data_IF_682595853903
#
_entry.id   IF_682595853903
#
_cell.length_a   1.000
_cell.length_b   1.000
_cell.length_c   1.000
_cell.angle_alpha   90.00
_cell.angle_beta   90.00
_cell.angle_gamma   90.00
#
_symmetry.space_group_name_H-M   'P 1'
#
loop_
_entity.id
_entity.type
_entity.pdbx_description
1 polymer ?
#
# COMPACT_ATOMS: atom_id res chain seq x y z
N UNK A 1 2.89 -17.38 9.08
CA UNK A 1 1.34 -18.12 9.72
C UNK A 1 1.11 -18.52 7.75
N UNK A 2 0.50 -19.75 8.07
CA UNK A 2 0.56 -20.47 6.99
C UNK A 2 -1.43 -21.05 7.06
N UNK A 3 -1.97 -20.89 5.91
CA UNK A 3 -3.29 -21.15 5.94
C UNK A 3 -3.36 -22.09 4.56
N UNK A 4 -4.45 -23.03 4.25
CA UNK A 4 -4.41 -24.27 3.62
C UNK A 4 -5.62 -24.80 3.19
N UNK A 5 -5.98 -24.97 2.07
CA UNK A 5 -7.47 -25.54 1.78
C UNK A 5 -7.73 -26.12 0.09
N UNK A 6 -7.82 -26.87 0.15
CA UNK A 6 -9.10 -27.09 -1.64
C UNK A 6 -9.40 -25.68 -2.41
N UNK A 7 -9.47 -24.38 -1.82
CA UNK A 7 -10.42 -23.74 -2.43
C UNK A 7 -9.47 -22.49 -2.35
N UNK A 8 -8.05 -22.44 -2.14
CA UNK A 8 -7.19 -21.33 -1.79
C UNK A 8 -6.21 -21.36 -3.25
N UNK A 9 -5.96 -20.46 -3.52
CA UNK A 9 -4.77 -20.14 -4.37
C UNK A 9 -3.26 -20.05 -4.03
N UNK A 10 -2.76 -20.62 -4.35
CA UNK A 10 -1.30 -20.42 -4.26
C UNK A 10 -0.53 -18.68 -4.19
N UNK A 11 -0.74 -18.17 -2.73
CA UNK A 11 -0.56 -16.78 -2.74
C UNK A 11 0.72 -16.71 -1.58
N UNK A 12 1.72 -16.16 -1.37
CA UNK A 12 2.50 -15.30 -0.87
C UNK A 12 2.77 -14.37 -0.50
N UNK A 13 1.79 -13.93 1.10
CA UNK A 13 2.12 -12.22 1.35
C UNK A 13 3.05 -12.12 2.54
N UNK A 14 4.02 -11.03 2.30
CA UNK A 14 5.31 -10.88 2.99
C UNK A 14 4.89 -9.40 3.67
N UNK A 15 5.00 -9.41 4.95
CA UNK A 15 4.52 -8.07 5.35
C UNK A 15 6.12 -7.55 6.02
N UNK A 16 6.06 -5.96 5.38
CA UNK A 16 8.19 -5.72 5.09
C UNK A 16 7.67 -4.49 6.72
N UNK A 17 8.85 -4.27 7.29
CA UNK A 17 8.65 -3.00 7.80
C UNK A 17 8.09 -1.48 7.26
N UNK A 18 7.71 -0.97 7.92
CA UNK A 18 7.30 0.10 6.84
C UNK A 18 9.13 1.59 6.88
N UNK A 19 8.63 2.15 5.74
CA UNK A 19 9.40 2.56 5.57
C UNK A 19 9.66 4.15 6.14
N UNK A 20 11.01 4.31 6.96
CA UNK A 20 10.91 5.56 8.04
C UNK A 20 11.87 6.46 7.54
N UNK A 21 11.25 7.74 7.15
CA UNK A 21 11.68 8.72 6.39
C UNK A 21 12.89 9.70 7.18
N UNK A 22 12.92 10.34 8.54
CA UNK A 22 13.09 11.13 9.67
C UNK A 22 12.82 10.62 11.03
N UNK A 23 14.47 10.70 11.43
CA UNK A 23 14.47 11.00 13.00
C UNK A 23 16.26 12.07 13.17
N UNK A 24 15.59 12.45 14.16
CA UNK A 24 16.87 13.34 14.35
C UNK A 24 17.77 13.16 15.29
N UNK A 25 17.71 11.48 15.51
CA UNK A 25 18.87 10.78 16.54
C UNK A 25 19.88 9.84 15.32
N UNK A 26 20.98 9.76 15.12
CA UNK A 26 22.04 9.45 14.61
C UNK A 26 22.11 8.06 14.57
N UNK A 27 21.95 7.16 15.65
CA UNK A 27 21.84 6.34 16.20
C UNK A 27 20.47 5.20 15.32
N UNK A 28 19.45 6.00 14.75
CA UNK A 28 18.71 5.48 13.98
C UNK A 28 19.07 4.95 12.79
N UNK A 29 19.91 5.98 11.87
CA UNK A 29 20.40 5.39 10.56
C UNK A 29 20.81 3.69 10.10
N UNK A 30 20.95 3.67 10.96
CA UNK A 30 21.58 2.27 10.51
C UNK A 30 20.77 1.15 10.51
N UNK A 31 19.69 1.15 11.28
CA UNK A 31 18.23 0.88 11.27
C UNK A 31 17.31 1.42 10.30
N UNK A 32 17.82 2.38 9.70
CA UNK A 32 16.81 2.79 8.75
C UNK A 32 17.25 2.01 7.74
N UNK A 33 18.51 2.23 7.30
CA UNK A 33 19.16 1.64 5.84
C UNK A 33 19.15 0.10 6.01
N UNK A 34 19.22 -0.37 7.19
CA UNK A 34 18.67 -2.29 7.39
C UNK A 34 17.35 -2.14 6.56
N UNK A 35 16.43 -2.16 7.22
CA UNK A 35 15.07 -1.83 6.62
C UNK A 35 14.89 -1.53 5.42
N UNK A 36 15.82 -0.58 4.55
CA UNK A 36 15.83 0.15 3.30
C UNK A 36 16.31 -0.99 2.48
N UNK A 37 16.94 -1.96 2.66
CA UNK A 37 17.54 -2.90 2.19
C UNK A 37 17.17 -3.92 2.34
N UNK A 38 16.28 -4.58 3.32
CA UNK A 38 15.57 -5.30 3.16
C UNK A 38 14.35 -5.60 2.35
N UNK A 39 13.95 -4.37 2.64
CA UNK A 39 12.57 -3.95 1.24
C UNK A 39 13.44 -4.11 0.05
N UNK A 40 14.28 -3.30 -0.49
CA UNK A 40 14.77 -3.49 -1.28
C UNK A 40 14.95 -5.22 -1.97
N UNK A 41 15.42 -5.80 -0.95
CA UNK A 41 15.82 -7.02 -1.68
C UNK A 41 14.91 -8.02 -2.00
N UNK A 42 13.55 -7.87 -1.30
CA UNK A 42 11.95 -8.19 -2.16
C UNK A 42 11.36 -7.51 -3.07
N UNK A 43 11.85 -6.06 -3.37
CA UNK A 43 11.54 -6.21 -4.77
C UNK A 43 12.33 -6.13 -5.82
N UNK A 44 13.40 -6.33 -5.23
CA UNK A 44 14.58 -6.61 -6.73
C UNK A 44 14.42 -8.25 -6.91
N UNK A 45 13.58 -8.53 -6.49
CA UNK A 45 12.93 -9.98 -7.05
C UNK A 45 11.98 -10.25 -8.73
N UNK A 46 12.54 -10.95 -9.55
CA UNK A 46 11.41 -10.57 -10.63
C UNK A 46 9.89 -11.04 -10.56
N UNK A 47 9.49 -12.04 -9.67
CA UNK A 47 8.32 -12.77 -9.33
C UNK A 47 7.80 -11.96 -8.56
N UNK A 48 8.16 -11.00 -7.55
CA UNK A 48 7.33 -10.04 -6.78
C UNK A 48 6.76 -9.42 -6.98
N UNK A 49 5.29 -9.30 -6.91
CA UNK A 49 4.67 -8.41 -6.96
C UNK A 49 5.06 -7.24 -5.95
N UNK A 50 4.85 -6.11 -6.21
CA UNK A 50 5.05 -4.60 -5.37
C UNK A 50 3.78 -3.91 -5.15
N UNK A 51 2.90 -4.12 -3.95
CA UNK A 51 2.14 -3.36 -3.56
C UNK A 51 2.55 -1.95 -3.08
N UNK A 52 2.53 -1.18 -3.34
CA UNK A 52 2.77 0.09 -3.20
C UNK A 52 1.61 1.10 -2.56
N UNK A 53 1.67 0.92 -1.04
CA UNK A 53 1.08 1.37 -0.05
C UNK A 53 1.49 2.71 -0.14
N UNK A 54 0.54 3.89 -0.35
CA UNK A 54 0.38 5.35 -0.34
C UNK A 54 -0.67 6.14 0.60
N UNK A 55 -0.50 6.93 1.42
CA UNK A 55 -1.20 7.81 2.38
C UNK A 55 -1.59 8.97 0.57
N UNK A 56 -2.71 9.05 1.25
CA UNK A 56 -3.60 10.02 0.38
C UNK A 56 -3.88 11.57 1.30
N UNK A 57 -3.12 11.20 2.79
CA UNK A 57 -3.09 12.67 3.31
C UNK A 57 -1.58 13.36 3.32
N UNK A 58 -0.68 13.14 2.50
CA UNK A 58 0.52 13.02 2.24
C UNK A 58 1.04 13.73 0.38
N UNK A 59 1.64 14.44 0.42
CA UNK A 59 2.24 14.66 -0.84
C UNK A 59 2.85 13.08 -1.37
N UNK A 60 2.14 12.41 -2.39
CA UNK A 60 3.01 11.51 -2.85
C UNK A 60 4.77 11.48 -3.16
N UNK A 61 4.81 12.98 -3.60
CA UNK A 61 6.12 13.21 -4.20
C UNK A 61 6.95 12.82 -3.04
N UNK A 62 6.21 13.00 -2.07
CA UNK A 62 7.32 12.72 -0.51
C UNK A 62 7.72 11.33 -0.13
N UNK A 63 6.74 10.61 -0.86
CA UNK A 63 6.44 8.77 -0.22
C UNK A 63 7.67 8.11 -1.66
N UNK A 64 8.87 7.37 -0.08
CA UNK A 64 9.95 6.83 -0.74
C UNK A 64 9.73 5.79 -1.38
N UNK A 65 8.35 5.18 -0.97
CA UNK A 65 8.10 4.18 -1.55
C UNK A 65 8.30 3.98 -3.32
N UNK A 66 7.62 5.15 -4.01
CA UNK A 66 7.06 5.28 -4.93
C UNK A 66 8.68 5.32 -5.34
N UNK A 67 9.40 5.93 -5.44
CA UNK A 67 11.19 5.61 -5.85
C UNK A 67 11.81 4.46 -5.93
N UNK A 68 11.33 3.66 -4.55
CA UNK A 68 11.88 2.73 -4.56
C UNK A 68 11.19 1.37 -5.73
N UNK A 69 9.83 1.76 -5.58
CA UNK A 69 8.80 0.82 -6.47
C UNK A 69 9.75 1.02 -8.01
N UNK A 70 9.87 2.08 -8.21
CA UNK A 70 10.09 2.63 -9.98
C UNK A 70 11.54 2.60 -10.14
N UNK A 71 12.35 2.22 -8.44
CA UNK A 71 13.74 1.74 -9.34
C UNK A 71 13.58 0.11 -9.65
N UNK A 72 13.33 -0.25 -8.97
CA UNK A 72 13.01 -2.07 -9.09
C UNK A 72 11.87 -2.36 -10.28
N UNK A 73 10.85 -1.63 -10.31
CA UNK A 73 9.91 -2.19 -11.47
C UNK A 73 9.96 -0.47 -12.07
N UNK A 74 11.01 -0.45 -13.20
CA UNK A 74 10.91 0.84 -14.22
C UNK A 74 9.52 1.27 -15.19
N UNK A 75 9.11 0.26 -15.59
CA UNK A 75 7.77 0.00 -16.37
C UNK A 75 6.61 -0.27 -15.80
N UNK A 76 6.61 -0.58 -14.63
CA UNK A 76 5.16 -0.40 -13.26
C UNK A 76 4.60 -1.78 -13.72
N UNK A 77 5.20 -2.99 -14.34
CA UNK A 77 4.55 -4.10 -14.72
C UNK A 77 4.07 -5.12 -13.91
N UNK A 78 4.86 -5.07 -12.49
CA UNK A 78 4.68 -5.42 -11.36
C UNK A 78 4.62 -4.92 -10.48
N UNK A 79 4.23 -3.73 -10.14
CA UNK A 79 4.05 -2.66 -9.00
C UNK A 79 2.19 -2.43 -9.02
N UNK A 80 1.56 -2.44 -7.97
CA UNK A 80 0.20 -2.12 -7.54
C UNK A 80 0.45 -0.83 -6.74
N UNK A 81 -0.63 0.08 -7.32
CA UNK A 81 -0.44 1.27 -6.45
C UNK A 81 -1.81 1.06 -5.67
N UNK A 82 -1.48 1.27 -4.07
CA UNK A 82 -2.39 1.19 -3.28
C UNK A 82 -2.55 2.67 -2.40
N UNK A 83 -4.01 3.49 -2.57
CA UNK A 83 -3.91 4.76 -1.93
C UNK A 83 -4.77 4.15 -0.36
N UNK A 84 -4.50 4.98 0.47
CA UNK A 84 -5.40 4.74 2.02
C UNK A 84 -5.09 6.11 2.26
N UNK A 85 -6.15 5.74 3.63
CA UNK A 85 -6.70 7.13 4.13
C UNK A 85 -7.31 8.07 3.30
N UNK A 86 -8.39 7.80 2.36
CA UNK A 86 -8.44 8.74 1.51
C UNK A 86 -9.93 9.59 1.69
N UNK A 87 -10.12 9.14 3.23
CA UNK A 87 -11.04 10.51 4.00
C UNK A 87 -10.28 11.79 4.69
N UNK A 88 -9.47 11.67 4.16
CA UNK A 88 -8.16 13.04 4.89
C UNK A 88 -7.42 13.72 3.77
N UNK A 89 -7.80 13.41 2.49
CA UNK A 89 -7.38 14.05 1.44
C UNK A 89 -7.59 15.53 2.01
N UNK A 90 -6.14 16.40 1.82
CA UNK A 90 -6.38 17.64 2.13
C UNK A 90 -6.76 18.41 0.93
N UNK A 91 -7.43 19.27 0.75
CA UNK A 91 -7.88 20.09 -0.83
C UNK A 91 -6.64 20.24 -1.59
N UNK A 92 -5.48 20.60 -0.97
CA UNK A 92 -4.61 21.25 -2.03
C UNK A 92 -3.91 19.96 -2.78
N UNK A 93 -4.49 18.63 -1.98
CA UNK A 93 -3.74 17.07 -2.75
C UNK A 93 -4.83 16.74 -4.01
N UNK A 94 -6.21 16.95 -3.98
CA UNK A 94 -7.15 16.16 -4.70
C UNK A 94 -6.62 16.45 -6.09
N UNK A 95 -6.41 16.83 -6.43
CA UNK A 95 -5.53 17.28 -7.92
C UNK A 95 -4.67 16.13 -8.20
N UNK A 96 -3.56 16.08 -7.52
CA UNK A 96 -2.49 15.14 -7.50
C UNK A 96 -3.37 13.63 -7.26
N UNK A 97 -3.83 13.36 -6.64
CA UNK A 97 -4.54 11.57 -6.47
C UNK A 97 -5.31 11.42 -7.50
N UNK A 98 -6.05 12.35 -7.76
CA UNK A 98 -6.80 12.10 -9.27
C UNK A 98 -5.83 11.96 -10.67
N UNK A 99 -4.60 12.63 -10.49
CA UNK A 99 -3.90 12.55 -11.66
C UNK A 99 -3.16 11.49 -11.24
N UNK A 100 -2.50 10.67 -10.54
CA UNK A 100 -2.18 9.37 -10.15
C UNK A 100 -3.25 8.16 -10.54
N UNK A 101 -4.30 8.09 -9.61
CA UNK A 101 -5.65 7.23 -10.09
C UNK A 101 -5.49 6.86 -11.41
N UNK A 102 -5.59 8.20 -12.61
CA UNK A 102 -5.75 8.15 -13.90
C UNK A 102 -4.47 7.75 -14.59
N UNK A 103 -3.32 7.29 -13.69
CA UNK A 103 -1.85 6.85 -14.36
C UNK A 103 -1.79 8.29 -14.94
N UNK A 104 -1.65 9.09 -14.98
CA UNK A 104 -0.80 10.36 -15.82
C UNK A 104 0.34 10.78 -15.29
N UNK A 105 0.41 10.60 -14.11
CA UNK A 105 1.70 11.04 -13.09
C UNK A 105 2.58 10.35 -12.51
N UNK A 106 2.09 8.77 -12.53
CA UNK A 106 2.87 7.20 -12.31
C UNK A 106 1.92 7.01 -12.97
N UNK A 107 2.92 6.12 -14.21
CA UNK A 107 1.85 5.06 -14.80
C UNK A 107 2.42 3.65 -14.49
N UNK A 108 0.87 2.83 -13.82
CA UNK A 108 1.47 1.58 -13.63
C UNK A 108 0.69 0.50 -14.61
N UNK A 109 0.95 -0.59 -14.93
CA UNK A 109 0.46 -1.73 -15.48
C UNK A 109 -0.90 -1.56 -15.11
N UNK A 110 -1.25 -2.39 -14.02
CA UNK A 110 -1.65 -2.91 -13.36
C UNK A 110 -2.95 -1.97 -12.19
N UNK A 111 -2.65 -0.41 -12.48
CA UNK A 111 -3.57 0.38 -11.87
C UNK A 111 -3.06 0.78 -10.72
N UNK A 112 -4.35 1.60 -10.22
CA UNK A 112 -4.56 2.14 -8.91
C UNK A 112 -6.26 1.69 -8.03
N UNK A 113 -5.66 1.37 -6.80
CA UNK A 113 -6.97 0.72 -6.12
C UNK A 113 -6.56 1.90 -4.86
N UNK A 114 -7.90 2.67 -4.33
CA UNK A 114 -8.02 3.18 -3.12
C UNK A 114 -8.74 2.36 -1.58
N UNK A 115 -7.77 2.40 -1.16
CA UNK A 115 -8.89 1.64 0.17
C UNK A 115 -9.37 2.90 1.77
N UNK A 116 -10.02 2.32 2.30
CA UNK A 116 -10.40 2.97 3.72
C UNK A 116 -10.01 2.33 4.60
N UNK A 117 -9.35 1.88 5.75
CA UNK A 117 -9.48 0.73 6.42
C UNK A 117 -10.33 1.58 7.80
N UNK A 118 -10.90 0.95 8.36
CA UNK A 118 -11.93 1.12 9.47
C UNK A 118 -10.89 2.24 10.09
N UNK A 119 -11.57 3.38 11.26
CA UNK A 119 -11.49 3.91 12.63
C UNK A 119 -11.32 3.31 13.42
N UNK A 120 -10.83 3.82 14.30
CA UNK A 120 -10.67 3.26 15.73
C UNK A 120 -12.07 2.64 16.66
N UNK A 121 -13.39 3.83 16.08
CA UNK A 121 -13.97 3.46 16.60
C UNK A 121 -15.05 2.63 16.12
N UNK A 122 -14.78 2.58 14.56
CA UNK A 122 -15.24 1.54 13.98
C UNK A 122 -14.82 -0.01 14.12
N UNK A 123 -13.47 0.06 14.12
CA UNK A 123 -12.72 -1.39 14.82
C UNK A 123 -13.16 -1.64 15.55
N UNK A 124 -13.70 -0.89 16.86
CA UNK A 124 -14.15 -1.46 18.05
C UNK A 124 -15.13 -2.13 17.85
N UNK A 125 -16.26 -1.32 17.50
CA UNK A 125 -17.84 -2.04 16.74
C UNK A 125 -17.75 -3.32 15.75
N UNK A 126 -16.32 -3.36 15.08
CA UNK A 126 -16.28 -4.55 13.85
C UNK A 126 -15.76 -5.94 15.40
N UNK A 127 -14.79 -5.31 16.38
CA UNK A 127 -14.55 -6.72 17.26
C UNK A 127 -15.33 -7.14 17.99
N UNK A 128 -16.59 -6.13 18.16
CA UNK A 128 -17.72 -6.58 18.83
C UNK A 128 -18.69 -7.10 18.11
N UNK A 129 -18.94 -7.37 16.70
CA UNK A 129 -19.90 -7.61 15.83
C UNK A 129 -18.88 -9.15 14.75
N UNK A 130 -17.99 -8.87 14.97
CA UNK A 130 -17.31 -10.14 13.83
C UNK A 130 -16.67 -11.23 14.48
N UNK A 131 -17.33 -12.13 14.76
CA UNK A 131 -17.03 -13.68 13.98
C UNK A 131 -17.54 -14.39 13.13
N UNK A 132 -17.85 -12.83 12.16
CA UNK A 132 -18.75 -13.30 10.70
C UNK A 132 -18.03 -12.60 9.48
N UNK A 133 -17.36 -13.44 8.61
CA UNK A 133 -17.05 -13.34 7.77
C UNK A 133 -16.17 -12.23 7.20
N UNK A 134 -15.18 -12.42 6.89
CA UNK A 134 -14.40 -11.77 6.13
C UNK A 134 -15.07 -11.23 4.70
N UNK A 135 -16.21 -11.66 4.06
CA UNK A 135 -17.37 -12.10 2.98
C UNK A 135 -18.23 -10.00 2.70
N UNK A 136 -18.32 -9.90 3.70
CA UNK A 136 -19.14 -9.13 4.09
C UNK A 136 -18.61 -7.80 4.24
N UNK A 137 -17.28 -7.57 4.71
CA UNK A 137 -16.33 -6.45 4.29
C UNK A 137 -15.99 -6.22 2.84
N UNK A 138 -15.80 -7.20 1.63
CA UNK A 138 -15.22 -6.83 0.82
C UNK A 138 -16.59 -6.72 -0.29
N UNK A 139 -17.84 -7.07 0.21
CA UNK A 139 -19.17 -6.67 -0.51
C UNK A 139 -19.52 -4.98 -0.76
N UNK A 140 -19.52 -4.75 0.35
CA UNK A 140 -19.71 -3.31 1.15
C UNK A 140 -19.18 -2.11 -0.19
N UNK A 141 -18.22 -2.37 -0.70
CA UNK A 141 -17.62 -1.54 -1.19
C UNK A 141 -16.74 -2.06 -2.68
N UNK A 142 -18.17 -1.39 -3.69
CA UNK A 142 -17.22 -1.47 -5.21
C UNK A 142 -15.97 -0.96 -5.12
N UNK A 143 -14.89 -1.97 -6.12
CA UNK A 143 -13.44 -1.18 -6.33
C UNK A 143 -14.45 -0.70 -7.35
N UNK A 144 -14.78 1.06 -7.57
CA UNK A 144 -14.91 1.61 -8.71
C UNK A 144 -13.73 2.18 -9.39
N UNK A 145 -14.20 1.30 -10.46
CA UNK A 145 -12.90 1.63 -11.74
C UNK A 145 -13.24 2.53 -12.20
N UNK A 146 -12.37 3.60 -11.75
CA UNK A 146 -12.85 5.31 -12.26
C UNK A 146 -11.92 5.59 -12.90
#
# INVERSE_FOLDING_TARGET
VQISGPDLDDLALIDLPGLIQSQENKENEVYITAVENLVRSYMEQPNTCIVACISSDEDIENQKIFSMARKSDPEGNRTIGVLTKPDKVEKGLVDDIVSILQGKSYALLRGYFVIRSPNKDELDQINDSCRTDISTYLQGREIENL
#
